data_IF_250881135422
#
_entry.id   IF_250881135422
#
_cell.length_a   1.000
_cell.length_b   1.000
_cell.length_c   1.000
_cell.angle_alpha   90.00
_cell.angle_beta   90.00
_cell.angle_gamma   90.00
#
_symmetry.space_group_name_H-M   'P 1'
#
loop_
_entity.id
_entity.type
_entity.pdbx_description
1 polymer ?
#
# COMPACT_ATOMS: atom_id res chain seq x y z
N UNK A 1 69.76 -13.38 44.16
CA UNK A 1 69.26 -14.25 43.38
C UNK A 1 67.52 -13.80 44.13
N UNK A 2 67.04 -12.84 43.37
CA UNK A 2 65.11 -12.68 43.45
C UNK A 2 64.70 -12.95 42.64
N UNK A 3 63.41 -13.65 43.14
CA UNK A 3 62.50 -14.34 42.27
C UNK A 3 61.25 -13.72 42.29
N UNK A 4 60.71 -12.89 41.00
CA UNK A 4 59.56 -12.15 41.15
C UNK A 4 58.05 -12.93 41.16
N UNK A 5 57.20 -12.82 41.42
CA UNK A 5 55.72 -13.23 41.12
C UNK A 5 55.43 -12.77 40.66
N UNK A 6 54.69 -13.01 39.66
CA UNK A 6 53.69 -12.66 38.59
C UNK A 6 52.17 -12.87 38.78
N UNK A 7 51.33 -12.03 39.35
CA UNK A 7 49.93 -12.25 39.50
C UNK A 7 49.62 -11.50 38.42
N UNK A 8 48.49 -12.84 37.77
CA UNK A 8 47.69 -12.85 36.53
C UNK A 8 46.60 -12.33 37.26
N UNK A 9 46.02 -11.33 36.71
CA UNK A 9 44.26 -10.50 37.14
C UNK A 9 43.53 -11.02 35.81
N UNK A 10 42.56 -11.90 36.14
CA UNK A 10 41.57 -12.00 35.45
C UNK A 10 40.38 -10.81 35.19
N UNK A 11 40.54 -10.60 33.90
CA UNK A 11 39.30 -9.28 33.54
C UNK A 11 38.17 -10.27 33.08
N UNK A 12 37.21 -9.97 34.60
CA UNK A 12 35.47 -10.70 34.03
C UNK A 12 35.09 -9.51 32.84
N UNK A 13 34.70 -9.94 31.79
CA UNK A 13 33.90 -9.16 30.76
C UNK A 13 32.53 -9.68 30.94
N UNK A 14 31.92 -8.52 31.28
CA UNK A 14 30.77 -8.93 31.78
C UNK A 14 29.63 -8.22 30.69
N UNK A 15 29.05 -9.12 29.57
CA UNK A 15 28.30 -8.59 28.41
C UNK A 15 26.88 -8.44 28.86
N UNK A 16 26.67 -7.32 28.76
CA UNK A 16 25.40 -6.04 29.17
C UNK A 16 24.38 -7.32 27.76
N UNK A 17 23.63 -8.23 27.93
CA UNK A 17 22.30 -8.21 26.80
C UNK A 17 21.10 -7.75 27.05
N UNK A 18 21.53 -6.16 26.35
CA UNK A 18 20.15 -5.47 26.60
C UNK A 18 19.08 -6.33 25.53
N UNK A 19 18.36 -6.39 26.61
CA UNK A 19 16.87 -6.55 26.18
C UNK A 19 16.26 -5.39 25.32
N UNK A 20 16.73 -5.36 24.35
CA UNK A 20 15.04 -4.93 23.46
C UNK A 20 13.42 -4.89 23.71
N UNK A 21 13.24 -4.31 24.50
CA UNK A 21 12.12 -3.90 24.61
C UNK A 21 11.23 -3.45 23.31
N UNK A 22 10.60 -4.08 22.43
CA UNK A 22 9.57 -3.98 21.64
C UNK A 22 8.07 -2.81 22.19
N UNK A 23 8.07 -1.79 21.89
CA UNK A 23 6.93 -0.77 22.42
C UNK A 23 6.09 -1.25 21.28
N UNK A 24 4.91 -2.06 21.95
CA UNK A 24 4.04 -2.03 21.06
C UNK A 24 3.24 -0.59 21.24
N UNK A 25 3.19 0.69 20.44
CA UNK A 25 2.01 1.73 20.35
C UNK A 25 0.68 1.16 20.30
N UNK A 26 0.28 1.37 20.87
CA UNK A 26 -1.51 0.94 21.58
C UNK A 26 -1.82 1.93 20.44
N UNK A 27 -2.68 2.22 18.67
CA UNK A 27 -2.98 2.53 18.06
C UNK A 27 -4.24 3.46 19.21
N UNK A 28 -4.11 4.76 19.28
CA UNK A 28 -4.51 6.28 19.80
C UNK A 28 -6.25 5.96 19.28
N UNK A 29 -6.51 5.85 20.28
CA UNK A 29 -8.04 5.38 20.31
C UNK A 29 -9.27 6.20 19.48
N UNK A 30 -9.48 6.59 18.30
CA UNK A 30 -9.85 7.99 17.59
C UNK A 30 -8.95 8.54 16.74
N UNK A 31 -8.09 8.00 16.15
CA UNK A 31 -6.82 8.15 15.22
C UNK A 31 -7.86 7.99 13.86
N UNK A 32 -7.53 8.47 12.77
CA UNK A 32 -8.38 8.38 11.76
C UNK A 32 -7.56 7.42 11.03
N UNK A 33 -7.87 6.30 10.54
CA UNK A 33 -7.62 5.05 9.80
C UNK A 33 -7.46 5.68 7.93
N UNK A 34 -6.71 5.96 7.93
CA UNK A 34 -6.60 6.16 5.90
C UNK A 34 -6.34 4.69 5.04
N UNK A 35 -7.33 4.58 3.98
CA UNK A 35 -7.51 3.39 3.23
C UNK A 35 -7.70 3.79 1.44
N UNK A 36 -7.25 2.88 1.00
CA UNK A 36 -7.89 2.81 -0.54
C UNK A 36 -9.65 2.55 -0.24
N UNK A 37 -10.54 3.18 -0.94
CA UNK A 37 -12.17 3.19 -1.11
C UNK A 37 -12.24 2.02 -1.97
N UNK A 38 -12.33 2.08 -3.46
CA UNK A 38 -12.45 1.25 -4.47
C UNK A 38 -11.67 -0.10 -4.23
N UNK A 39 -12.97 -0.93 -4.33
CA UNK A 39 -12.96 -2.49 -3.89
C UNK A 39 -12.98 -2.53 -1.87
N UNK A 40 -13.31 -1.75 -1.22
CA UNK A 40 -13.36 -1.46 0.16
C UNK A 40 -14.23 -2.80 0.28
N UNK A 41 -14.00 -3.87 1.40
CA UNK A 41 -14.36 -4.84 1.99
C UNK A 41 -14.79 -4.75 3.54
N UNK A 42 -15.89 -4.49 3.59
CA UNK A 42 -16.82 -4.21 5.15
C UNK A 42 -16.55 -5.27 6.20
N UNK A 43 -16.20 -6.16 5.51
CA UNK A 43 -16.08 -7.65 6.75
C UNK A 43 -15.00 -7.69 7.18
N UNK A 44 -13.74 -6.99 6.19
CA UNK A 44 -12.38 -6.90 6.82
C UNK A 44 -12.05 -5.85 7.54
N UNK A 45 -10.77 -6.06 8.59
CA UNK A 45 -10.37 -5.24 9.49
C UNK A 45 -10.08 -3.74 8.72
N UNK A 46 -9.61 -2.80 9.39
CA UNK A 46 -9.57 -1.57 8.45
C UNK A 46 -7.14 -2.11 8.52
N UNK A 47 -7.49 -1.69 7.42
CA UNK A 47 -5.86 -1.89 7.29
C UNK A 47 -4.99 -0.56 6.73
N UNK A 48 -4.22 -0.22 7.52
CA UNK A 48 -2.91 1.13 6.91
C UNK A 48 -1.65 0.37 6.22
N UNK A 49 -1.68 1.17 5.62
CA UNK A 49 -0.58 0.72 5.00
C UNK A 49 -0.12 -0.59 4.17
N UNK A 50 -1.73 -1.44 3.24
CA UNK A 50 -1.42 -2.85 3.02
C UNK A 50 -0.18 -2.89 2.10
N UNK A 51 0.21 -4.04 2.26
CA UNK A 51 1.03 -4.65 1.41
C UNK A 51 -0.03 -5.45 -0.19
N UNK A 52 -0.65 -5.41 0.36
CA UNK A 52 -1.86 -5.78 -1.22
C UNK A 52 -2.86 -4.80 -1.40
N UNK A 53 -3.12 -4.09 -2.11
CA UNK A 53 -4.44 -3.45 -2.53
C UNK A 53 -5.49 -4.34 -3.86
N UNK A 54 -6.34 -4.24 -3.65
CA UNK A 54 -7.13 -4.39 -4.61
C UNK A 54 -8.16 -3.42 -5.19
N UNK A 55 -7.59 -3.10 -6.31
CA UNK A 55 -8.47 -1.85 -7.18
C UNK A 55 -9.15 -1.92 -8.24
N UNK A 56 -9.02 -3.30 -8.80
CA UNK A 56 -9.97 -3.95 -9.74
C UNK A 56 -10.98 -4.41 -8.97
N UNK A 57 -12.05 -4.17 -9.10
CA UNK A 57 -13.23 -5.06 -7.65
C UNK A 57 -13.51 -6.52 -8.17
N UNK A 58 -13.14 -6.90 -9.35
CA UNK A 58 -13.30 -8.58 -9.87
C UNK A 58 -12.16 -9.13 -10.01
N UNK A 59 -10.57 -8.42 -9.00
CA UNK A 59 -9.77 -8.97 -9.00
C UNK A 59 -8.58 -8.92 -9.94
N UNK A 60 -9.17 -8.65 -11.02
CA UNK A 60 -8.39 -8.04 -12.38
C UNK A 60 -6.88 -7.43 -12.05
N UNK A 61 -6.99 -6.04 -11.40
CA UNK A 61 -6.15 -5.56 -10.90
C UNK A 61 -5.35 -5.00 -9.44
N UNK A 62 -4.90 -5.12 -9.36
CA UNK A 62 -3.84 -6.27 -7.25
C UNK A 62 -2.73 -5.18 -7.66
N UNK A 63 -2.77 -4.05 -6.50
CA UNK A 63 -0.92 -3.79 -6.14
C UNK A 63 -0.66 -4.38 -5.42
N UNK A 64 0.49 -5.17 -5.39
CA UNK A 64 0.89 -6.16 -4.75
C UNK A 64 2.79 -5.71 -3.97
N UNK A 65 3.31 -6.56 -3.02
CA UNK A 65 4.66 -6.23 -2.30
C UNK A 65 4.81 -4.63 -1.81
N UNK A 66 3.39 -3.82 -1.81
CA UNK A 66 3.26 -2.52 -1.69
C UNK A 66 4.52 -2.37 -0.65
N UNK A 67 5.14 -1.21 -0.14
CA UNK A 67 6.26 -0.64 0.51
C UNK A 67 6.00 0.78 0.21
N UNK A 68 5.43 1.29 1.72
CA UNK A 68 4.77 2.77 1.57
C UNK A 68 5.68 3.86 2.18
N UNK A 69 6.23 5.04 1.96
CA UNK A 69 7.43 5.61 2.18
C UNK A 69 6.49 6.93 2.85
N UNK A 70 4.99 7.07 2.52
CA UNK A 70 4.01 8.18 3.14
C UNK A 70 2.84 7.60 3.46
N UNK A 71 1.90 7.47 4.37
CA UNK A 71 0.35 7.17 4.69
C UNK A 71 -0.18 8.33 5.63
N UNK A 72 -1.18 8.57 5.32
CA UNK A 72 -1.99 9.43 6.34
C UNK A 72 -2.68 10.87 5.72
N UNK A 73 -3.12 11.86 6.15
CA UNK A 73 -3.57 12.62 6.24
C UNK A 73 -3.71 13.64 4.82
N UNK A 74 -2.48 13.66 4.48
CA UNK A 74 -1.88 14.17 3.32
C UNK A 74 -1.33 13.45 1.99
N UNK A 75 -2.04 11.64 2.13
CA UNK A 75 -2.07 10.89 1.09
C UNK A 75 -1.31 9.88 1.18
N UNK A 76 -0.57 8.76 0.55
CA UNK A 76 -0.14 7.96 0.83
C UNK A 76 0.54 7.65 -0.64
N UNK A 77 2.18 7.21 -0.23
CA UNK A 77 3.35 7.26 -1.60
C UNK A 77 3.91 5.83 -0.77
N UNK A 78 4.11 5.09 -2.29
CA UNK A 78 4.44 3.61 -2.76
C UNK A 78 5.46 3.35 -3.87
N UNK A 79 5.80 2.12 -3.65
CA UNK A 79 6.60 1.63 -4.55
C UNK A 79 5.78 -0.09 -4.31
N UNK A 80 5.74 -1.02 -5.70
CA UNK A 80 5.40 -2.09 -5.28
C UNK A 80 5.10 -2.67 -6.61
N UNK A 81 4.55 -4.03 -6.80
CA UNK A 81 4.18 -4.61 -7.92
C UNK A 81 2.59 -4.54 -8.67
N UNK A 82 2.18 -4.20 -9.94
CA UNK A 82 0.67 -4.11 -10.60
C UNK A 82 0.44 -5.55 -11.04
N UNK A 83 -0.14 -6.10 -10.75
CA UNK A 83 -0.53 -7.64 -10.80
C UNK A 83 -1.98 -7.23 -11.58
N UNK A 84 -1.95 -6.95 -13.00
CA UNK A 84 -2.78 -7.06 -13.82
C UNK A 84 -2.99 -8.33 -14.68
N UNK A 85 -4.78 -8.56 -14.95
CA UNK A 85 -5.24 -9.66 -15.71
C UNK A 85 -5.28 -8.97 -17.44
N UNK A 86 -4.18 -9.45 -18.26
CA UNK A 86 -4.72 -9.28 -19.60
C UNK A 86 -6.46 -9.84 -20.18
N UNK A 87 -7.36 -9.49 -20.26
CA UNK A 87 -8.55 -10.05 -20.24
C UNK A 87 -8.67 -10.26 -22.01
N UNK A 88 -7.76 -11.29 -22.45
CA UNK A 88 -7.75 -12.29 -23.26
C UNK A 88 -7.66 -13.22 -23.68
N UNK A 89 -8.67 -14.13 -23.97
CA UNK A 89 -9.85 -14.28 -24.31
C UNK A 89 -10.57 -13.68 -23.66
N UNK A 90 -10.70 -14.01 -22.10
CA UNK A 90 -11.10 -13.08 -21.18
C UNK A 90 -10.54 -13.43 -20.18
N UNK A 91 -10.84 -12.44 -18.88
CA UNK A 91 -10.32 -12.16 -17.69
C UNK A 91 -10.00 -13.47 -16.73
N UNK A 92 -11.12 -14.30 -17.04
CA UNK A 92 -10.68 -15.67 -16.40
C UNK A 92 -9.84 -16.56 -16.64
N UNK A 93 -9.29 -16.24 -18.02
CA UNK A 93 -8.22 -17.02 -18.78
C UNK A 93 -7.06 -16.16 -18.97
N UNK A 94 -6.89 -15.11 -18.76
CA UNK A 94 -6.03 -14.50 -19.59
C UNK A 94 -4.53 -14.12 -18.62
N UNK A 95 -3.92 -14.20 -19.31
CA UNK A 95 -2.54 -14.22 -18.32
C UNK A 95 -2.34 -12.98 -17.35
N UNK A 96 -1.85 -13.49 -16.65
CA UNK A 96 -1.15 -12.20 -15.32
C UNK A 96 0.50 -11.39 -15.99
N UNK A 97 0.17 -10.19 -15.66
CA UNK A 97 1.25 -9.08 -16.14
C UNK A 97 1.62 -8.56 -14.05
N UNK A 98 2.89 -8.98 -14.82
CA UNK A 98 3.77 -7.54 -13.37
C UNK A 98 4.17 -6.73 -13.82
N UNK A 99 3.73 -5.54 -13.60
CA UNK A 99 4.88 -4.31 -13.86
C UNK A 99 5.05 -3.40 -12.50
N UNK A 100 6.66 -3.38 -11.97
CA UNK A 100 6.68 -2.47 -10.97
C UNK A 100 5.85 -0.84 -11.23
N UNK A 101 5.68 -0.27 -10.01
CA UNK A 101 4.57 0.74 -9.81
C UNK A 101 5.09 1.99 -8.85
N UNK A 102 4.87 2.82 -8.91
CA UNK A 102 4.48 4.06 -7.83
C UNK A 102 3.55 4.79 -8.14
N UNK A 103 3.06 4.56 -6.80
CA UNK A 103 1.31 4.85 -6.37
C UNK A 103 1.81 5.93 -5.66
N UNK A 104 0.91 7.16 -5.99
CA UNK A 104 0.76 8.00 -4.88
C UNK A 104 -1.00 8.07 -4.73
N UNK A 105 -1.38 8.14 -3.69
CA UNK A 105 -3.32 8.49 -3.29
C UNK A 105 -3.12 9.98 -2.10
N UNK A 106 -4.25 10.53 -2.40
CA UNK A 106 -5.06 11.85 -2.00
C UNK A 106 -5.89 11.88 -1.78
N UNK A 107 -6.74 12.83 -1.36
CA UNK A 107 -8.13 13.79 -0.85
C UNK A 107 -8.85 12.62 -0.09
N UNK A 108 -8.04 12.33 1.39
CA UNK A 108 -8.91 11.30 1.97
C UNK A 108 -10.47 11.83 2.38
N UNK A 109 -11.64 11.35 1.98
CA UNK A 109 -12.49 11.96 3.14
C UNK A 109 -13.18 10.40 3.67
N UNK A 110 -13.88 10.96 4.76
CA UNK A 110 -15.14 10.14 5.24
C UNK A 110 -16.12 9.28 4.36
N UNK A 111 -16.25 8.68 4.33
CA UNK A 111 -17.96 7.76 3.14
C UNK A 111 -18.62 7.74 4.31
N UNK A 112 -19.72 7.89 3.26
CA UNK A 112 -21.41 7.58 4.43
C UNK A 112 -21.46 6.32 5.07
N UNK A 113 -21.56 6.19 5.91
CA UNK A 113 -22.50 4.83 6.55
C UNK A 113 -21.05 4.12 6.77
N UNK A 114 -19.64 4.25 6.46
CA UNK A 114 -18.67 3.65 6.87
C UNK A 114 -18.04 4.35 8.59
N UNK A 115 -17.25 3.36 8.99
CA UNK A 115 -16.66 3.64 10.49
C UNK A 115 -16.25 5.17 10.24
N UNK A 116 -16.59 5.68 11.30
CA UNK A 116 -16.62 7.18 11.40
C UNK A 116 -14.84 7.74 11.81
N UNK A 117 -14.12 6.84 11.91
CA UNK A 117 -12.48 6.79 12.43
C UNK A 117 -12.21 6.30 10.95
N UNK A 118 -12.92 6.16 9.63
CA UNK A 118 -11.93 5.60 8.43
C UNK A 118 -12.40 7.07 7.68
N UNK A 119 -11.23 7.31 6.39
CA UNK A 119 -10.85 8.11 5.93
C UNK A 119 -10.67 7.52 4.77
N UNK A 120 -10.84 7.78 3.13
CA UNK A 120 -10.86 6.90 2.08
C UNK A 120 -10.08 8.10 1.17
N UNK A 121 -9.01 7.73 0.79
CA UNK A 121 -8.27 8.08 -0.55
C UNK A 121 -9.16 7.69 -1.78
N UNK A 122 -9.90 9.31 -2.00
CA UNK A 122 -10.91 8.62 -3.53
C UNK A 122 -9.97 9.44 -4.87
N UNK A 123 -8.63 9.69 -5.12
CA UNK A 123 -7.41 9.89 -5.77
C UNK A 123 -6.49 9.32 -5.55
N UNK A 124 -5.81 8.55 -6.88
CA UNK A 124 -4.92 8.00 -6.64
C UNK A 124 -3.85 7.57 -8.74
N UNK A 125 -3.20 7.62 -8.43
CA UNK A 125 -2.20 7.16 -9.57
C UNK A 125 -1.53 6.05 -9.58
N UNK A 126 -1.58 5.34 -10.44
CA UNK A 126 -0.49 4.06 -10.73
C UNK A 126 0.26 4.49 -11.75
N UNK A 127 1.51 4.58 -11.63
CA UNK A 127 2.69 4.60 -12.73
C UNK A 127 3.35 4.30 -12.99
N UNK A 128 3.81 3.57 -13.64
CA UNK A 128 4.64 2.76 -14.27
C UNK A 128 5.81 3.01 -14.98
N UNK A 129 7.07 3.20 -14.24
CA UNK A 129 8.60 3.09 -14.07
C UNK A 129 9.20 2.37 -15.73
N UNK A 130 8.73 1.14 -15.26
CA UNK A 130 9.29 0.26 -16.41
C UNK A 130 8.54 -0.99 -16.82
N UNK A 131 7.99 -0.77 -17.89
CA UNK A 131 7.04 -1.30 -18.12
C UNK A 131 5.86 -1.30 -18.10
N UNK A 132 4.98 -1.14 -19.21
CA UNK A 132 3.36 -0.70 -18.92
C UNK A 132 2.23 -1.98 -19.81
N UNK A 133 0.88 -2.35 -18.99
CA UNK A 133 0.10 -3.20 -19.86
C UNK A 133 -0.48 -2.44 -20.95
N UNK A 134 -0.30 -3.08 -21.80
CA UNK A 134 -0.32 -2.72 -23.42
C UNK A 134 -1.94 -2.16 -23.63
N UNK A 135 -2.60 -1.93 -22.90
CA UNK A 135 -4.01 -1.32 -22.83
C UNK A 135 -3.65 0.11 -22.03
N UNK A 136 -2.97 0.45 -21.41
CA UNK A 136 -2.68 1.85 -20.90
C UNK A 136 -1.83 2.53 -21.60
N UNK A 137 -2.92 3.25 -22.63
CA UNK A 137 -2.22 4.20 -23.47
C UNK A 137 -2.67 5.53 -23.08
N UNK A 138 -1.56 6.83 -22.70
CA UNK A 138 -1.66 8.00 -22.48
C UNK A 138 -3.34 8.91 -23.19
N UNK A 139 -3.26 9.57 -22.96
CA UNK A 139 -4.73 10.11 -23.44
C UNK A 139 -5.90 9.69 -23.63
N UNK A 140 -6.06 8.19 -23.65
CA UNK A 140 -7.57 7.59 -23.38
C UNK A 140 -8.04 7.48 -21.97
N UNK A 141 -9.13 7.15 -21.94
CA UNK A 141 -9.73 6.77 -20.34
C UNK A 141 -10.48 5.43 -20.56
N UNK A 142 -10.44 4.17 -20.06
CA UNK A 142 -11.00 3.27 -20.10
C UNK A 142 -12.77 3.11 -19.59
N UNK A 143 -13.00 3.96 -18.36
CA UNK A 143 -14.24 4.36 -17.61
C UNK A 143 -14.85 5.53 -17.54
N UNK A 144 -15.24 6.50 -16.45
CA UNK A 144 -16.02 7.57 -16.17
C UNK A 144 -14.91 7.15 -14.53
N UNK A 145 -14.05 8.26 -14.53
CA UNK A 145 -13.13 8.50 -12.97
C UNK A 145 -12.07 7.08 -13.56
N UNK A 146 -11.66 7.38 -14.85
CA UNK A 146 -10.26 6.28 -15.31
C UNK A 146 -9.64 6.64 -16.35
N UNK A 147 -8.18 7.82 -16.36
CA UNK A 147 -8.00 8.42 -16.98
C UNK A 147 -6.47 7.73 -17.50
N UNK A 148 -6.01 7.18 -18.63
CA UNK A 148 -4.45 7.06 -18.77
C UNK A 148 -3.98 8.29 -19.51
N UNK A 149 -2.92 8.27 -18.64
CA UNK A 149 -2.09 10.11 -18.65
C UNK A 149 -0.41 9.56 -18.20
N UNK A 150 0.38 10.64 -18.29
CA UNK A 150 1.88 10.58 -18.05
C UNK A 150 1.66 11.30 -16.12
N UNK A 151 2.78 10.49 -15.77
CA UNK A 151 3.32 11.25 -13.84
C UNK A 151 4.56 11.24 -14.24
N UNK A 152 4.79 12.74 -14.11
CA UNK A 152 6.87 12.24 -14.52
C UNK A 152 7.47 11.64 -15.56
N UNK A 153 6.83 11.67 -16.20
CA UNK A 153 7.51 10.92 -18.02
C UNK A 153 6.79 9.25 -17.67
N UNK A 154 6.16 9.23 -16.73
CA UNK A 154 5.81 7.83 -16.61
C UNK A 154 4.72 7.49 -17.36
N UNK A 155 4.25 6.88 -18.08
CA UNK A 155 2.44 6.01 -18.22
C UNK A 155 1.60 5.64 -16.90
N UNK A 156 1.07 6.56 -16.86
CA UNK A 156 -0.05 5.75 -15.47
C UNK A 156 -1.10 5.84 -15.72
N UNK A 157 -2.02 5.20 -15.00
CA UNK A 157 -3.96 5.37 -14.74
C UNK A 157 -3.80 6.74 -13.43
N UNK A 158 -4.54 7.24 -13.81
CA UNK A 158 -5.26 7.83 -12.71
C UNK A 158 -6.68 7.82 -12.32
N UNK A 159 -7.18 7.97 -11.35
CA UNK A 159 -8.23 7.32 -10.70
C UNK A 159 -8.99 8.38 -10.11
N UNK A 160 -10.09 9.14 -10.48
CA UNK A 160 -10.86 10.16 -9.40
C UNK A 160 -11.89 9.63 -9.25
N UNK A 161 -12.58 10.10 -7.73
CA UNK A 161 -13.69 9.74 -7.22
C UNK A 161 -13.72 8.13 -6.10
N UNK A 162 -13.35 7.69 -6.28
CA UNK A 162 -12.69 6.28 -5.35
C UNK A 162 -13.59 6.32 -4.60
N UNK A 163 -14.93 6.25 -4.22
CA UNK A 163 -15.16 6.17 -2.87
C UNK A 163 -15.94 4.51 -2.74
N UNK A 164 -15.75 3.76 -1.43
CA UNK A 164 -16.47 2.26 -1.37
C UNK A 164 -18.00 2.42 -1.48
N UNK A 165 -18.39 1.48 -2.30
CA UNK A 165 -19.85 1.54 -2.72
C UNK A 165 -20.56 1.05 -1.50
N UNK A 166 -20.04 0.63 -0.59
CA UNK A 166 -20.77 0.11 0.64
C UNK A 166 -19.75 0.06 1.69
N UNK A 167 -20.44 0.23 2.91
CA UNK A 167 -19.63 0.16 4.33
C UNK A 167 -20.40 -0.69 5.66
N UNK A 168 -21.94 -1.53 4.53
CA UNK A 168 -22.14 -2.27 5.45
C UNK A 168 -22.18 -3.65 4.46
N UNK A 169 -21.59 -4.99 5.47
CA UNK A 169 -21.51 -5.83 4.81
C UNK A 169 -22.86 -6.14 3.94
N UNK A 170 -22.47 -7.37 2.76
CA UNK A 170 -23.75 -7.97 2.14
C UNK A 170 -24.44 -9.30 2.97
N UNK A 171 -25.14 -8.80 3.37
CA UNK A 171 -26.38 -9.67 4.59
C UNK A 171 -26.11 -11.30 3.55
#
# INVERSE_FOLDING_TARGET
MVRAVAVGGAALVMTLSGLSTSTVVAADPGATVYMFGSCYDPSQPLQEKPQRVVYGCDSTSIMEDMTWSAWGADGARGTGTDNAVACQPNCAQGPHLYNPIVVHAWNPVPAKGCPDDAAFFTDFTVAYPAGVPPWVVPGTSWAPGVQYTYVDGMPAVHFSDQQPYSCTPLS
#
